data_IF_442577157271
#
_entry.id   IF_442577157271
#
_cell.length_a   1.000
_cell.length_b   1.000
_cell.length_c   1.000
_cell.angle_alpha   90.00
_cell.angle_beta   90.00
_cell.angle_gamma   90.00
#
_symmetry.space_group_name_H-M   'P 1'
#
loop_
_entity.id
_entity.type
_entity.pdbx_description
1 polymer ?
#
# COMPACT_ATOMS: atom_id res chain seq x y z
N UNK A 1 -38.89 13.90 -32.20
CA UNK A 1 -38.58 12.51 -31.90
C UNK A 1 -36.65 12.16 -32.13
N UNK A 2 -35.95 13.23 -32.15
CA UNK A 2 -34.50 13.41 -32.55
C UNK A 2 -33.71 13.29 -30.93
N UNK A 3 -34.22 13.71 -30.08
CA UNK A 3 -34.21 13.46 -28.08
C UNK A 3 -33.53 12.03 -28.09
N UNK A 4 -34.90 11.59 -27.95
CA UNK A 4 -34.45 10.40 -27.43
C UNK A 4 -33.45 9.06 -28.33
N UNK A 5 -33.47 9.03 -29.16
CA UNK A 5 -32.52 8.80 -30.34
C UNK A 5 -31.25 8.89 -29.79
N UNK A 6 -30.95 10.14 -29.55
CA UNK A 6 -29.67 10.53 -29.27
C UNK A 6 -29.42 10.27 -27.90
N UNK A 7 -30.29 10.17 -26.78
CA UNK A 7 -30.22 9.18 -25.00
C UNK A 7 -30.15 8.08 -25.13
N UNK A 8 -30.60 6.98 -26.33
CA UNK A 8 -30.53 5.92 -26.34
C UNK A 8 -28.80 5.47 -26.75
N UNK A 9 -28.65 6.30 -27.51
CA UNK A 9 -27.24 6.19 -28.24
C UNK A 9 -26.14 6.59 -27.16
N UNK A 10 -26.22 7.76 -25.90
CA UNK A 10 -25.34 7.60 -25.15
C UNK A 10 -25.14 6.99 -23.84
N UNK A 11 -26.46 6.05 -23.60
CA UNK A 11 -26.99 5.18 -22.48
C UNK A 11 -26.53 3.73 -23.08
N UNK A 12 -26.59 3.35 -24.45
CA UNK A 12 -26.20 2.26 -24.91
C UNK A 12 -24.34 2.39 -25.32
N UNK A 13 -23.49 3.81 -25.58
CA UNK A 13 -22.44 3.68 -25.23
C UNK A 13 -21.81 3.84 -23.86
N UNK A 14 -22.79 4.34 -23.14
CA UNK A 14 -22.21 4.34 -21.73
C UNK A 14 -22.01 2.60 -20.97
N UNK A 15 -22.89 1.84 -21.57
CA UNK A 15 -23.19 0.67 -20.55
C UNK A 15 -21.98 -0.08 -21.77
N UNK A 16 -22.23 -0.01 -23.23
CA UNK A 16 -21.13 -0.63 -23.31
C UNK A 16 -18.75 -0.05 -22.95
N UNK A 17 -19.13 0.93 -22.84
CA UNK A 17 -17.94 1.36 -21.65
C UNK A 17 -17.85 0.83 -20.74
N UNK A 18 -18.74 0.41 -20.13
CA UNK A 18 -18.77 0.19 -18.21
C UNK A 18 -18.71 -1.74 -18.75
N UNK A 19 -19.40 -2.36 -19.35
CA UNK A 19 -18.94 -3.62 -19.66
C UNK A 19 -17.83 -3.88 -20.26
N UNK A 20 -16.93 -2.60 -20.63
CA UNK A 20 -15.71 -3.37 -21.22
C UNK A 20 -14.71 -3.35 -20.28
N UNK A 21 -14.60 -2.36 -19.38
CA UNK A 21 -14.23 -2.30 -18.23
C UNK A 21 -13.90 -3.27 -16.94
N UNK A 22 -15.23 -3.77 -16.89
CA UNK A 22 -15.42 -5.26 -16.26
C UNK A 22 -14.40 -6.02 -16.50
N UNK A 23 -14.40 -6.41 -17.89
CA UNK A 23 -13.53 -7.59 -18.53
C UNK A 23 -11.77 -7.41 -18.31
N UNK A 24 -11.65 -5.99 -17.74
CA UNK A 24 -9.59 -5.78 -17.33
C UNK A 24 -9.93 -6.20 -15.98
N UNK A 25 -10.78 -6.53 -14.93
CA UNK A 25 -10.22 -7.19 -13.96
C UNK A 25 -10.53 -8.72 -13.92
N UNK A 26 -10.69 -9.24 -14.38
CA UNK A 26 -10.27 -10.85 -14.20
C UNK A 26 -9.31 -11.43 -14.88
N UNK A 27 -8.35 -10.96 -14.60
CA UNK A 27 -7.31 -11.81 -15.11
C UNK A 27 -6.91 -11.90 -13.61
N UNK A 28 -7.64 -12.92 -12.86
CA UNK A 28 -6.98 -13.69 -11.41
C UNK A 28 -6.16 -15.27 -12.19
N UNK A 29 -4.49 -15.38 -12.38
CA UNK A 29 -3.56 -16.25 -12.86
C UNK A 29 -4.48 -17.57 -11.84
N UNK A 30 -5.30 -18.52 -12.32
CA UNK A 30 -4.93 -19.93 -11.71
C UNK A 30 -4.06 -20.73 -11.11
N UNK A 31 -3.19 -20.37 -10.53
CA UNK A 31 -2.36 -21.06 -9.78
C UNK A 31 -2.68 -22.65 -9.10
N UNK A 32 -1.85 -23.61 -10.02
CA UNK A 32 -2.10 -24.60 -9.31
C UNK A 32 -1.56 -25.42 -8.07
N UNK A 33 -1.91 -26.19 -7.15
CA UNK A 33 -2.09 -26.24 -6.12
C UNK A 33 -0.86 -27.11 -6.16
N UNK A 34 0.13 -26.69 -4.81
CA UNK A 34 1.08 -27.72 -4.55
C UNK A 34 2.67 -27.16 -4.86
N UNK A 35 3.02 -26.21 -4.13
CA UNK A 35 4.54 -26.33 -3.78
C UNK A 35 4.17 -26.17 -2.05
N UNK A 36 4.81 -27.83 -1.42
CA UNK A 36 4.71 -27.26 0.00
C UNK A 36 5.95 -26.53 -0.17
N UNK A 37 5.55 -25.39 0.43
CA UNK A 37 6.99 -24.42 1.44
C UNK A 37 7.03 -25.63 2.68
N UNK A 38 8.24 -26.24 2.54
CA UNK A 38 8.68 -26.78 3.56
C UNK A 38 9.05 -25.41 4.58
N UNK A 39 8.02 -25.79 5.96
CA UNK A 39 8.33 -25.08 7.35
C UNK A 39 9.57 -26.03 7.80
N UNK A 40 10.93 -25.56 7.05
CA UNK A 40 11.90 -25.26 8.31
C UNK A 40 11.34 -25.42 9.40
N UNK A 41 11.93 -26.24 10.34
CA UNK A 41 11.78 -26.30 11.61
C UNK A 41 11.92 -24.47 12.51
N UNK A 42 11.13 -23.98 13.15
CA UNK A 42 11.48 -22.46 13.74
C UNK A 42 12.62 -22.89 14.74
N UNK A 43 13.91 -22.31 13.66
CA UNK A 43 15.24 -21.07 14.05
C UNK A 43 14.42 -20.88 16.06
N UNK A 44 14.48 -21.13 17.12
CA UNK A 44 14.13 -20.26 18.23
C UNK A 44 14.79 -19.02 18.27
N UNK A 45 15.05 -18.18 17.70
CA UNK A 45 15.73 -16.58 18.06
C UNK A 45 15.94 -16.42 19.20
N UNK A 46 16.92 -16.42 19.60
CA UNK A 46 17.46 -15.84 21.08
C UNK A 46 17.11 -14.76 21.37
N UNK A 47 16.68 -14.47 22.64
CA UNK A 47 16.43 -13.06 23.42
C UNK A 47 17.80 -12.40 22.75
N UNK A 48 18.94 -13.01 22.90
CA UNK A 48 19.93 -12.23 23.22
C UNK A 48 20.62 -11.70 21.40
N UNK A 49 20.25 -12.67 20.80
CA UNK A 49 20.07 -12.34 19.03
C UNK A 49 19.31 -11.05 18.78
N UNK A 50 17.81 -11.18 19.28
CA UNK A 50 16.88 -9.79 19.44
C UNK A 50 17.65 -8.93 19.57
N UNK A 51 18.30 -8.48 20.70
CA UNK A 51 18.56 -7.35 21.37
C UNK A 51 19.42 -7.01 20.39
N UNK A 52 20.57 -7.49 20.24
CA UNK A 52 21.61 -7.35 19.09
C UNK A 52 21.08 -6.56 17.93
N UNK A 53 20.27 -6.88 17.04
CA UNK A 53 19.30 -6.73 16.01
C UNK A 53 18.88 -5.71 16.17
N UNK A 54 17.94 -5.28 17.10
CA UNK A 54 17.42 -4.35 17.88
C UNK A 54 18.72 -3.39 18.23
N UNK A 55 19.19 -3.26 18.59
CA UNK A 55 20.12 -2.12 18.90
C UNK A 55 21.38 -2.13 17.77
N UNK A 56 21.41 -2.97 16.23
CA UNK A 56 21.57 -2.44 15.14
C UNK A 56 20.93 -1.32 14.43
N UNK A 57 19.39 -1.29 14.40
CA UNK A 57 18.50 -0.72 13.73
C UNK A 57 19.39 0.92 13.59
N UNK A 58 18.80 1.38 13.19
CA UNK A 58 19.31 3.70 12.73
C UNK A 58 18.01 3.76 13.26
N UNK A 59 18.24 4.42 14.95
CA UNK A 59 17.27 5.69 15.25
C UNK A 59 16.70 6.37 14.42
N UNK A 60 17.10 6.79 13.57
CA UNK A 60 16.19 7.98 12.52
C UNK A 60 15.52 7.26 11.73
N UNK A 61 15.31 5.85 11.25
CA UNK A 61 14.53 4.95 10.49
C UNK A 61 13.51 4.76 11.59
N UNK A 62 13.76 4.35 12.52
CA UNK A 62 12.79 4.16 14.15
C UNK A 62 11.60 5.27 14.16
N UNK A 63 12.40 6.69 14.42
CA UNK A 63 11.84 8.55 14.21
C UNK A 63 10.66 8.35 13.00
N UNK A 64 11.32 8.21 12.09
CA UNK A 64 10.58 8.42 10.84
C UNK A 64 9.09 7.54 10.43
N UNK A 65 9.88 5.89 10.84
CA UNK A 65 8.57 4.98 10.95
C UNK A 65 7.62 5.34 12.23
N UNK A 66 8.17 5.75 12.98
CA UNK A 66 6.73 6.15 14.44
C UNK A 66 6.19 7.82 13.96
N UNK A 67 6.87 8.57 13.65
CA UNK A 67 6.61 9.52 12.81
C UNK A 67 5.47 9.99 11.76
N UNK A 68 5.86 8.68 10.96
CA UNK A 68 4.97 8.70 10.02
C UNK A 68 3.68 7.87 10.12
N UNK A 69 3.88 6.92 11.33
CA UNK A 69 2.94 6.15 11.73
C UNK A 69 1.08 6.86 12.59
N UNK A 70 2.26 8.24 13.38
CA UNK A 70 1.24 9.10 13.68
C UNK A 70 0.90 10.20 13.11
N UNK A 71 1.40 10.50 11.85
CA UNK A 71 0.45 11.43 10.68
C UNK A 71 -0.41 10.62 10.18
N UNK A 72 -0.18 9.67 10.00
CA UNK A 72 -1.72 8.79 8.98
C UNK A 72 -2.72 8.30 9.85
N UNK A 73 -2.17 8.16 11.13
CA UNK A 73 -3.01 7.82 12.00
C UNK A 73 -4.47 9.21 12.46
N UNK A 74 -3.25 10.34 12.58
CA UNK A 74 -4.28 11.22 12.73
C UNK A 74 -5.21 11.72 11.75
N UNK A 75 -4.69 11.46 10.48
CA UNK A 75 -5.20 11.39 8.90
C UNK A 75 -6.94 10.51 9.45
N UNK A 76 -6.45 9.54 9.50
CA UNK A 76 -7.70 8.37 9.79
C UNK A 76 -8.45 8.84 10.96
N UNK A 77 -8.31 9.55 11.81
CA UNK A 77 -9.21 10.04 12.90
C UNK A 77 -10.29 11.00 12.18
N UNK A 78 -9.19 11.90 11.18
CA UNK A 78 -10.17 13.04 11.08
C UNK A 78 -11.09 12.54 9.96
N UNK A 79 -11.11 11.64 9.38
CA UNK A 79 -12.10 10.86 8.51
C UNK A 79 -13.03 10.13 8.85
N UNK A 80 -12.53 9.42 9.95
CA UNK A 80 -13.35 8.12 10.79
C UNK A 80 -13.35 8.39 11.74
N UNK A 81 -14.08 9.68 12.63
CA UNK A 81 -13.80 9.93 14.40
C UNK A 81 -14.73 9.06 14.97
N UNK A 82 -15.70 8.44 14.67
CA UNK A 82 -16.61 7.43 15.43
C UNK A 82 -16.00 6.12 15.29
N UNK A 83 -15.45 5.57 14.68
CA UNK A 83 -15.27 4.24 14.14
C UNK A 83 -13.89 3.68 14.44
N UNK A 84 -13.97 2.53 14.65
CA UNK A 84 -12.92 1.70 15.50
C UNK A 84 -11.47 1.64 14.44
N UNK A 85 -10.54 2.54 14.19
CA UNK A 85 -9.44 2.49 13.52
C UNK A 85 -8.60 1.70 13.87
N UNK A 86 -8.33 0.49 13.12
CA UNK A 86 -6.55 -0.43 13.27
C UNK A 86 -6.02 -0.59 12.02
N UNK A 87 -4.99 -0.15 11.93
CA UNK A 87 -3.73 -0.12 10.52
C UNK A 87 -2.33 -0.44 11.19
N UNK A 88 -1.85 -0.87 10.30
CA UNK A 88 0.10 -1.43 10.92
C UNK A 88 0.39 0.05 9.37
N UNK A 89 0.83 0.72 10.53
CA UNK A 89 1.92 2.05 9.43
C UNK A 89 3.10 1.21 9.20
N UNK A 90 3.63 0.36 9.82
CA UNK A 90 5.48 -0.41 9.45
C UNK A 90 4.66 -0.76 7.51
N UNK A 91 3.70 -1.28 7.85
CA UNK A 91 3.48 -2.10 6.46
C UNK A 91 2.79 -1.78 5.31
N UNK A 92 2.27 -0.50 5.70
CA UNK A 92 1.89 0.85 4.63
C UNK A 92 3.40 1.58 4.52
N UNK A 93 4.21 1.61 5.22
CA UNK A 93 5.51 2.52 4.78
C UNK A 93 6.45 1.52 3.67
N UNK A 94 6.24 0.06 4.34
CA UNK A 94 6.99 -0.75 3.13
C UNK A 94 6.40 -0.85 2.09
N UNK A 95 5.23 -1.23 1.93
CA UNK A 95 4.39 -0.90 0.26
C UNK A 95 4.81 -0.01 -0.45
N UNK A 96 4.87 1.46 0.33
CA UNK A 96 4.76 2.84 -0.40
C UNK A 96 6.38 3.03 -0.66
N UNK A 97 7.12 2.28 0.13
CA UNK A 97 8.94 2.18 -0.13
C UNK A 97 8.93 1.11 -1.52
N UNK A 98 8.26 0.19 -1.66
CA UNK A 98 8.45 -0.86 -3.00
C UNK A 98 8.10 0.09 -4.08
N UNK A 99 6.68 0.62 -3.77
CA UNK A 99 6.58 1.52 -4.82
C UNK A 99 7.13 3.05 -5.41
N UNK A 100 8.06 3.33 -4.12
CA UNK A 100 8.83 4.83 -4.12
C UNK A 100 9.50 4.31 -5.41
N UNK A 101 10.27 3.42 -5.48
CA UNK A 101 11.81 2.83 -6.09
C UNK A 101 11.04 2.66 -7.98
N UNK A 102 9.85 2.71 -8.06
CA UNK A 102 9.14 2.80 -8.98
C UNK A 102 8.41 4.33 -9.80
N UNK A 103 8.76 5.23 -8.70
CA UNK A 103 7.78 6.58 -9.00
C UNK A 103 8.85 7.71 -9.47
N UNK A 104 8.84 8.28 -10.47
CA UNK A 104 9.49 9.06 -10.63
C UNK A 104 9.20 10.72 -11.07
N UNK A 105 9.99 11.59 -11.03
CA UNK A 105 9.81 13.32 -11.17
C UNK A 105 8.56 13.67 -9.65
N UNK A 106 8.03 14.06 -10.11
CA UNK A 106 7.16 15.03 -8.83
C UNK A 106 6.10 13.96 -8.08
N UNK A 107 6.20 13.01 -8.60
CA UNK A 107 5.50 11.72 -7.68
C UNK A 107 6.47 10.77 -7.12
N UNK A 108 7.68 10.77 -6.93
CA UNK A 108 9.33 10.16 -6.41
C UNK A 108 8.73 11.36 -5.24
N UNK A 109 9.43 12.44 -5.94
CA UNK A 109 9.30 13.56 -4.57
C UNK A 109 8.40 13.28 -3.77
N UNK A 110 7.09 13.84 -4.14
CA UNK A 110 5.86 13.50 -2.73
C UNK A 110 6.16 12.11 -1.74
N UNK A 111 5.99 11.61 -2.84
CA UNK A 111 6.21 10.23 -1.97
C UNK A 111 7.61 10.03 -0.81
N UNK A 112 8.52 10.88 -1.07
CA UNK A 112 9.63 10.99 -0.53
C UNK A 112 9.61 11.86 0.86
N UNK A 113 8.46 12.71 0.44
CA UNK A 113 7.88 13.36 1.37
C UNK A 113 6.92 13.06 2.36
N UNK A 114 5.96 12.07 1.53
CA UNK A 114 4.57 11.76 2.49
C UNK A 114 5.53 10.43 3.68
N UNK A 115 6.59 9.87 2.75
CA UNK A 115 7.22 8.99 3.70
C UNK A 115 8.27 9.41 5.00
N UNK A 116 8.32 10.64 5.09
CA UNK A 116 9.58 11.25 5.92
C UNK A 116 11.32 10.98 5.22
N UNK A 117 11.52 11.09 4.39
CA UNK A 117 12.97 10.42 4.26
C UNK A 117 13.56 11.35 3.81
N UNK A 118 13.17 12.56 3.78
CA UNK A 118 14.29 14.08 4.22
C UNK A 118 14.99 13.98 4.89
N UNK A 119 15.09 13.03 6.41
CA UNK A 119 16.43 13.10 7.10
C UNK A 119 16.93 11.60 6.59
N UNK A 120 16.51 10.34 5.66
CA UNK A 120 17.56 9.39 5.83
C UNK A 120 17.78 9.38 4.03
N UNK A 121 18.93 10.58 3.76
CA UNK A 121 20.00 10.35 2.37
C UNK A 121 20.69 8.96 2.98
N UNK A 122 20.83 8.29 1.70
CA UNK A 122 21.82 7.13 1.48
C UNK A 122 23.30 7.60 1.62
#
# INVERSE_FOLDING_TARGET
MRKGRLIAVFVVLTIAVFLANTAFLCSCSREPAGETSKEEPGEKISVEESDEVADSIDRNLVSANTGFGFDIFKELILEDSNQNIFISPLSILLALAMTYNGAVGDTNLAMAEALQKGEFRP
#
